data_IF_763440832245
#
_entry.id   IF_763440832245
#
_cell.length_a   1.000
_cell.length_b   1.000
_cell.length_c   1.000
_cell.angle_alpha   90.00
_cell.angle_beta   90.00
_cell.angle_gamma   90.00
#
_symmetry.space_group_name_H-M   'P 1'
#
loop_
_entity.id
_entity.type
_entity.pdbx_description
1 polymer ?
#
# COMPACT_ATOMS: atom_id res chain seq x y z
N UNK A 1 -4.05 -6.20 -13.04
CA UNK A 1 -3.12 -6.59 -12.10
C UNK A 1 -1.38 -5.80 -12.44
N UNK A 2 -0.71 -5.72 -13.54
CA UNK A 2 0.07 -4.89 -13.66
C UNK A 2 -0.02 -3.27 -13.22
N UNK A 3 -0.95 -2.74 -13.97
CA UNK A 3 -1.45 -1.57 -13.55
C UNK A 3 -1.42 -1.10 -12.54
N UNK A 4 -2.37 -1.89 -11.52
CA UNK A 4 -2.60 -1.57 -10.03
C UNK A 4 -1.54 -1.68 -9.41
N UNK A 5 -0.51 -2.47 -9.52
CA UNK A 5 0.54 -2.59 -8.95
C UNK A 5 1.37 -1.00 -8.75
N UNK A 6 1.58 -0.98 -10.21
CA UNK A 6 1.88 0.58 -10.15
C UNK A 6 1.36 1.83 -9.66
N UNK A 7 -0.01 2.05 -9.66
CA UNK A 7 -1.08 2.57 -9.10
C UNK A 7 -0.74 3.11 -8.02
N UNK A 8 -0.74 1.44 -7.19
CA UNK A 8 -0.91 1.32 -5.46
C UNK A 8 0.71 1.99 -5.01
N UNK A 9 2.02 2.01 -5.94
CA UNK A 9 2.64 2.07 -5.87
C UNK A 9 3.35 3.36 -5.95
N UNK A 10 3.10 4.17 -6.78
CA UNK A 10 2.80 5.26 -6.78
C UNK A 10 1.93 6.41 -5.52
N UNK A 11 0.69 5.33 -5.62
CA UNK A 11 0.35 6.00 -4.12
C UNK A 11 0.92 5.90 -2.97
N UNK A 12 1.48 4.84 -2.66
CA UNK A 12 2.18 5.12 -1.42
C UNK A 12 3.76 5.89 -1.08
N UNK A 13 3.81 5.98 -2.90
CA UNK A 13 5.37 7.17 -2.83
C UNK A 13 5.13 8.89 -2.32
N UNK A 14 3.75 8.63 -2.99
CA UNK A 14 3.13 10.66 -2.70
C UNK A 14 2.64 10.47 -0.82
N UNK A 15 2.17 9.30 -0.47
CA UNK A 15 1.54 9.11 1.10
C UNK A 15 2.63 9.25 1.92
N UNK A 16 4.08 8.72 0.91
CA UNK A 16 5.21 8.73 2.04
C UNK A 16 6.35 10.38 1.93
N UNK A 17 5.63 10.82 1.17
CA UNK A 17 6.67 12.41 0.69
C UNK A 17 5.37 13.21 1.80
N UNK A 18 3.95 13.00 1.69
CA UNK A 18 3.28 13.73 2.71
C UNK A 18 3.56 13.58 4.14
N UNK A 19 3.71 12.13 4.20
CA UNK A 19 4.55 11.46 6.04
C UNK A 19 5.17 12.41 6.12
N UNK A 20 6.25 12.55 5.31
CA UNK A 20 7.85 13.03 5.73
C UNK A 20 7.53 14.96 5.67
N UNK A 21 6.65 15.33 4.90
CA UNK A 21 6.03 16.66 5.64
C UNK A 21 5.57 17.20 6.66
N UNK A 22 4.31 16.01 6.71
CA UNK A 22 3.58 16.33 8.33
C UNK A 22 4.62 16.12 9.48
N UNK A 23 5.35 15.16 9.44
CA UNK A 23 6.61 15.29 10.33
C UNK A 23 7.42 15.93 10.29
N UNK A 24 8.19 17.13 9.16
CA UNK A 24 8.58 18.13 9.77
C UNK A 24 7.47 19.67 10.39
N UNK A 25 6.52 19.38 9.89
CA UNK A 25 5.09 20.26 10.68
C UNK A 25 4.95 20.00 12.15
N UNK A 26 5.21 18.46 12.48
CA UNK A 26 4.52 18.33 13.71
C UNK A 26 6.26 18.78 14.60
N UNK A 27 7.19 18.83 14.28
CA UNK A 27 8.74 19.01 14.98
C UNK A 27 8.41 20.61 14.75
N UNK A 28 8.18 21.35 13.76
CA UNK A 28 8.04 23.04 13.61
C UNK A 28 7.10 23.38 14.66
N UNK A 29 5.87 22.89 14.66
CA UNK A 29 5.22 23.43 16.05
C UNK A 29 5.49 22.74 17.17
N UNK A 30 5.75 21.28 17.35
CA UNK A 30 6.34 21.47 18.61
C UNK A 30 7.28 21.70 19.23
N UNK A 31 8.18 23.04 18.41
CA UNK A 31 9.35 23.89 18.99
C UNK A 31 8.60 25.25 19.27
N UNK A 32 7.12 25.49 18.75
CA UNK A 32 6.05 26.95 18.46
C UNK A 32 5.54 26.84 19.87
N UNK A 33 4.93 25.61 20.48
CA UNK A 33 4.19 25.33 21.12
C UNK A 33 5.33 25.41 22.84
N UNK A 34 6.19 24.99 22.46
CA UNK A 34 7.69 25.07 23.60
C UNK A 34 7.68 27.20 24.14
N UNK A 35 7.97 27.66 22.66
CA UNK A 35 7.82 28.72 22.73
C UNK A 35 6.44 29.73 23.22
N UNK A 36 5.21 28.79 23.40
CA UNK A 36 3.86 29.73 23.21
C UNK A 36 3.16 30.41 22.50
N UNK A 37 4.26 30.02 21.09
CA UNK A 37 3.83 30.50 19.96
C UNK A 37 2.33 30.01 19.37
N UNK A 38 1.98 29.07 19.66
CA UNK A 38 0.88 28.47 19.03
C UNK A 38 0.34 27.69 20.04
N UNK A 39 -1.08 27.40 19.64
CA UNK A 39 -2.52 26.61 21.14
C UNK A 39 -1.69 25.28 21.19
N UNK A 40 -2.01 24.14 21.97
CA UNK A 40 -1.62 23.18 21.97
C UNK A 40 -3.02 22.74 21.27
N UNK A 41 -4.13 23.04 20.99
CA UNK A 41 -5.12 22.83 20.04
C UNK A 41 -4.29 22.15 18.64
N UNK A 42 -3.76 23.62 18.13
CA UNK A 42 -3.21 23.46 17.07
C UNK A 42 -2.03 21.94 16.72
N UNK A 43 -0.80 22.03 17.85
CA UNK A 43 -0.01 21.12 17.75
C UNK A 43 -0.59 19.87 18.12
N UNK A 44 -1.85 19.22 18.41
CA UNK A 44 -2.86 18.28 18.56
C UNK A 44 -3.01 17.76 17.11
N UNK A 45 -3.60 19.08 16.58
CA UNK A 45 -4.15 18.99 14.86
C UNK A 45 -2.63 18.51 13.84
N UNK A 46 -1.48 19.07 14.15
CA UNK A 46 -0.78 18.60 13.35
C UNK A 46 -0.22 17.14 13.85
N UNK A 47 -0.11 16.95 14.81
CA UNK A 47 -0.01 15.43 15.19
C UNK A 47 -1.02 14.31 14.94
N UNK A 48 -1.91 14.67 14.58
CA UNK A 48 -3.35 13.92 14.18
C UNK A 48 -3.09 13.66 12.32
N UNK A 49 -2.58 15.07 12.02
CA UNK A 49 -2.46 14.37 10.47
C UNK A 49 -1.23 13.78 9.97
N UNK A 50 -0.19 14.00 10.99
CA UNK A 50 0.65 12.92 10.99
C UNK A 50 0.59 11.84 10.82
N UNK A 51 0.14 11.52 12.40
CA UNK A 51 -0.88 10.31 12.42
C UNK A 51 -1.44 9.15 11.21
N UNK A 52 -2.51 10.06 10.63
CA UNK A 52 -3.24 10.10 10.17
C UNK A 52 -2.59 9.44 8.78
N UNK A 53 -1.22 10.60 7.73
CA UNK A 53 -0.43 9.70 7.13
C UNK A 53 0.07 8.52 7.30
N UNK A 54 0.56 8.68 8.78
CA UNK A 54 1.03 6.98 8.78
C UNK A 54 0.35 6.00 8.34
N UNK A 55 -0.79 6.29 9.34
CA UNK A 55 -2.09 4.53 8.18
C UNK A 55 -2.36 5.07 7.30
N UNK A 56 -2.23 5.69 6.80
CA UNK A 56 -2.15 5.77 5.59
C UNK A 56 -1.10 5.05 4.01
N UNK A 57 0.11 5.28 4.74
CA UNK A 57 1.18 4.72 4.46
C UNK A 57 0.97 3.24 4.64
N UNK A 58 0.93 2.95 5.73
CA UNK A 58 0.51 1.32 6.61
C UNK A 58 -0.47 0.62 5.50
N UNK A 59 -1.85 1.42 5.40
CA UNK A 59 -3.09 0.84 4.57
C UNK A 59 -2.20 0.68 2.85
N UNK A 60 -1.55 1.74 2.36
CA UNK A 60 -1.16 1.21 1.16
C UNK A 60 -0.14 0.26 1.10
N UNK A 61 1.17 0.47 2.00
CA UNK A 61 1.83 -1.18 1.83
C UNK A 61 1.09 -1.97 2.43
N UNK A 62 0.13 -2.66 2.82
CA UNK A 62 -1.05 -4.07 3.01
C UNK A 62 -1.42 -4.12 1.83
N UNK A 63 -2.07 -3.04 0.89
CA UNK A 63 -3.07 -3.39 -0.46
C UNK A 63 -1.71 -4.08 -1.31
N UNK A 64 -0.03 -3.18 -1.65
CA UNK A 64 0.71 -3.76 -2.63
C UNK A 64 0.97 -5.09 -2.25
N UNK A 65 1.43 -5.26 -0.50
CA UNK A 65 1.63 -6.92 -0.45
C UNK A 65 0.38 -8.02 -0.99
N UNK A 66 -0.91 -7.30 -0.70
CA UNK A 66 -2.06 -8.37 -1.04
C UNK A 66 -2.19 -8.67 -2.47
N UNK A 67 -1.63 -7.53 -3.09
CA UNK A 67 -2.06 -7.17 -5.16
C UNK A 67 -0.40 -8.19 -5.43
N UNK A 68 0.76 -8.43 -4.78
CA UNK A 68 1.40 -9.48 -4.73
C UNK A 68 1.23 -10.78 -4.31
N UNK A 69 0.52 -10.73 -3.79
CA UNK A 69 0.30 -11.75 -3.24
C UNK A 69 -0.54 -12.88 -4.37
N UNK A 70 -1.61 -12.01 -4.65
CA UNK A 70 -2.76 -12.49 -5.97
C UNK A 70 -1.65 -12.82 -7.09
N UNK A 71 -0.83 -11.62 -7.60
CA UNK A 71 -0.08 -11.83 -9.12
C UNK A 71 0.70 -13.53 -9.01
N UNK A 72 1.81 -13.92 -7.67
CA UNK A 72 2.22 -15.08 -7.14
C UNK A 72 1.14 -16.35 -7.27
N UNK A 73 -0.19 -16.08 -6.75
CA UNK A 73 -0.64 -17.27 -6.98
C UNK A 73 -1.90 -17.41 -8.36
N UNK A 74 -1.16 -16.61 -9.02
CA UNK A 74 -2.20 -16.39 -10.45
C UNK A 74 -1.13 -16.95 -11.54
N UNK A 75 0.21 -17.61 -10.83
CA UNK A 75 1.16 -17.58 -11.74
C UNK A 75 0.80 -19.41 -10.69
N UNK A 76 0.17 -19.69 -11.20
CA UNK A 76 -0.27 -21.54 -10.94
C UNK A 76 1.28 -21.73 -11.96
N UNK A 77 2.33 -22.10 -11.27
CA UNK A 77 4.32 -22.78 -10.97
C UNK A 77 2.89 -24.16 -10.48
N UNK A 78 3.77 -25.09 -11.06
CA UNK A 78 2.88 -26.49 -10.77
C UNK A 78 4.01 -27.15 -9.32
N UNK A 79 3.32 -27.41 -8.56
CA UNK A 79 4.65 -27.25 -7.52
C UNK A 79 5.44 -28.82 -7.54
N UNK A 80 5.35 -29.58 -8.75
CA UNK A 80 5.89 -30.43 -8.73
C UNK A 80 6.54 -30.42 -10.46
N UNK A 81 7.94 -30.82 -10.50
CA UNK A 81 8.26 -31.78 -11.95
C UNK A 81 8.27 -32.86 -12.19
N UNK A 82 6.89 -32.83 -12.62
CA UNK A 82 5.90 -34.14 -12.86
C UNK A 82 6.22 -33.49 -14.61
N UNK A 83 6.79 -35.18 -15.51
CA UNK A 83 6.63 -35.19 -16.44
C UNK A 83 5.02 -35.30 -17.20
N UNK A 84 4.23 -34.01 -18.02
CA UNK A 84 3.11 -34.26 -18.42
C UNK A 84 2.75 -35.16 -19.27
N UNK A 85 2.72 -36.42 -18.66
CA UNK A 85 2.13 -37.62 -19.69
C UNK A 85 0.77 -37.83 -19.56
N UNK A 86 0.05 -36.90 -20.71
CA UNK A 86 -1.22 -37.36 -20.98
C UNK A 86 -1.76 -35.80 -21.44
N UNK A 87 -1.55 -35.23 -22.53
CA UNK A 87 -2.51 -34.22 -23.15
C UNK A 87 -4.20 -34.80 -22.98
N UNK A 88 -4.54 -34.60 -22.30
CA UNK A 88 -6.19 -34.59 -22.54
C UNK A 88 -7.02 -33.38 -22.44
N UNK A 89 -6.93 -32.66 -23.51
CA UNK A 89 -7.48 -31.40 -23.33
C UNK A 89 -8.49 -31.35 -24.70
N UNK A 90 -9.34 -31.95 -24.81
CA UNK A 90 -10.44 -31.77 -25.86
C UNK A 90 -10.72 -30.23 -25.61
N UNK A 91 -10.91 -30.16 -27.41
CA UNK A 91 -11.35 -28.47 -27.29
C UNK A 91 -12.34 -28.68 -27.51
N UNK A 92 -13.76 -27.89 -27.12
CA UNK A 92 -14.90 -27.40 -27.11
C UNK A 92 -15.91 -27.23 -25.90
N UNK A 93 -15.92 -27.43 -25.00
CA UNK A 93 -16.93 -27.07 -23.76
C UNK A 93 -17.05 -26.04 -23.60
N UNK A 94 -18.24 -25.08 -23.59
CA UNK A 94 -18.59 -23.99 -23.06
C UNK A 94 -19.28 -24.31 -21.90
N UNK A 95 -18.44 -23.71 -20.47
CA UNK A 95 -19.30 -23.58 -19.42
C UNK A 95 -19.74 -22.18 -18.44
N UNK A 96 -20.52 -21.57 -18.94
CA UNK A 96 -21.06 -20.79 -17.74
C UNK A 96 -21.75 -21.07 -16.92
N UNK A 97 -21.89 -20.14 -16.04
CA UNK A 97 -23.44 -20.26 -15.02
C UNK A 97 -24.21 -19.04 -15.18
#
# INVERSE_FOLDING_TARGET
MQNQLHQAQANLLSDTYNLKNAIKEEARYRALSEEKAVSEEQYLQMLTNMDMLGAAVERDQAIIADTNLQIKYSKIVAPFDGKLSESNVDIGDLVSP
#
